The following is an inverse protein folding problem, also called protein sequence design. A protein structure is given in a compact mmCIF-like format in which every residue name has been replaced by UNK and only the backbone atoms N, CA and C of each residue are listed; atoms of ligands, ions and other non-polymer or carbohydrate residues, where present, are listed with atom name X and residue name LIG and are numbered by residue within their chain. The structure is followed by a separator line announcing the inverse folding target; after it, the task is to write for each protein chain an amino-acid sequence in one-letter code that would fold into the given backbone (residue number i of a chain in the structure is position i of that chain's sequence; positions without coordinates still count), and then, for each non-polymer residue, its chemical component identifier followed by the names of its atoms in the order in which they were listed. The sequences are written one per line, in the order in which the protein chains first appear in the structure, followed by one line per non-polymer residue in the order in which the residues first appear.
data_IF_320542004258
#
_entry.id   IF_320542004258
#
_cell.length_a   1.000
_cell.length_b   1.000
_cell.length_c   1.000
_cell.angle_alpha   90.00
_cell.angle_beta   90.00
_cell.angle_gamma   90.00
#
_symmetry.space_group_name_H-M   'P 1'
#
loop_
_entity.id
_entity.type
_entity.pdbx_description
1 polymer ?
#
# COMPACT_ATOMS: atom_id res chain seq x y z
N UNK A 1 -13.58 5.04 -24.00
CA UNK A 1 -13.75 4.17 -22.66
C UNK A 1 -14.55 4.62 -21.67
N UNK A 2 -15.87 4.60 -21.30
CA UNK A 2 -16.83 5.10 -20.70
C UNK A 2 -16.17 4.95 -18.62
N UNK A 3 -16.77 5.82 -17.34
CA UNK A 3 -16.20 5.49 -16.36
C UNK A 3 -16.60 3.35 -16.16
N UNK A 4 -17.71 3.38 -16.21
CA UNK A 4 -18.44 1.92 -16.61
C UNK A 4 -17.49 0.62 -17.26
N UNK A 5 -17.08 1.12 -18.27
CA UNK A 5 -16.21 0.06 -18.63
C UNK A 5 -14.60 -0.01 -18.46
N UNK A 6 -14.49 1.23 -17.80
CA UNK A 6 -13.13 0.75 -16.82
C UNK A 6 -13.30 0.26 -15.49
N UNK A 7 -14.36 0.23 -15.39
CA UNK A 7 -14.82 0.04 -13.68
C UNK A 7 -14.80 -1.88 -13.65
N UNK A 8 -15.83 -2.45 -15.45
CA UNK A 8 -15.80 -3.64 -15.52
C UNK A 8 -14.42 -4.57 -16.07
N UNK A 9 -13.88 -3.77 -16.91
CA UNK A 9 -12.42 -4.35 -16.67
C UNK A 9 -11.42 -4.23 -15.61
N UNK A 10 -11.77 -3.40 -14.87
CA UNK A 10 -11.08 -3.57 -13.28
C UNK A 10 -11.42 -4.59 -12.69
N UNK A 11 -12.52 -4.96 -12.55
CA UNK A 11 -13.78 -6.11 -12.20
C UNK A 11 -12.83 -7.16 -12.48
N UNK A 12 -12.89 -7.48 -13.62
CA UNK A 12 -12.47 -8.83 -14.62
C UNK A 12 -11.45 -9.14 -13.92
N UNK A 13 -10.24 -7.87 -14.38
CA UNK A 13 -8.68 -7.68 -14.13
C UNK A 13 -8.39 -8.51 -12.79
N UNK A 14 -9.58 -8.23 -11.42
CA UNK A 14 -8.96 -8.61 -9.89
C UNK A 14 -9.44 -9.71 -10.00
N UNK A 15 -10.64 -10.03 -11.02
CA UNK A 15 -11.74 -11.37 -10.31
C UNK A 15 -10.51 -12.94 -10.84
N UNK A 16 -10.06 -12.48 -12.09
CA UNK A 16 -8.81 -13.60 -12.22
C UNK A 16 -7.99 -13.71 -11.22
N UNK A 17 -7.86 -12.72 -10.39
CA UNK A 17 -6.36 -12.91 -9.37
C UNK A 17 -6.67 -13.32 -7.81
N UNK A 18 -8.17 -13.03 -7.91
CA UNK A 18 -8.80 -13.57 -6.38
C UNK A 18 -9.77 -14.61 -6.62
N UNK A 19 -9.54 -15.37 -5.54
CA UNK A 19 -10.45 -16.75 -5.00
C UNK A 19 -11.44 -16.26 -5.00
N UNK A 20 -12.18 -17.08 -5.79
CA UNK A 20 -14.43 -17.11 -5.67
C UNK A 20 -14.79 -17.45 -4.41
N UNK A 21 -13.75 -17.75 -3.25
CA UNK A 21 -14.49 -17.91 -2.10
C UNK A 21 -15.37 -17.30 -1.13
N UNK A 22 -16.53 -17.23 -1.88
CA UNK A 22 -17.45 -15.84 -1.21
C UNK A 22 -18.10 -16.95 0.46
N UNK A 23 -18.13 -15.89 1.77
CA UNK A 23 -18.44 -16.32 2.73
C UNK A 23 -19.90 -16.42 2.66
N UNK A 24 -20.99 -17.57 3.04
CA UNK A 24 -22.32 -17.58 2.56
C UNK A 24 -23.13 -16.47 3.27
N UNK A 25 -22.47 -15.90 4.04
CA UNK A 25 -23.43 -14.66 4.82
C UNK A 25 -22.87 -13.26 4.10
N UNK A 26 -21.92 -13.49 3.21
CA UNK A 26 -21.08 -12.14 2.63
C UNK A 26 -22.48 -11.27 1.58
N UNK A 27 -22.38 -10.65 1.59
CA UNK A 27 -23.12 -9.67 0.61
C UNK A 27 -22.14 -9.57 -0.35
N UNK A 28 -21.05 -9.08 -0.79
CA UNK A 28 -20.07 -9.05 -1.49
C UNK A 28 -19.18 -10.31 -1.96
N UNK A 29 -18.65 -10.37 -3.09
CA UNK A 29 -17.26 -11.51 -3.75
C UNK A 29 -16.16 -10.51 -2.88
N UNK A 30 -15.05 -11.27 -2.42
CA UNK A 30 -13.74 -10.57 -2.17
C UNK A 30 -13.13 -10.00 -3.46
N UNK A 31 -13.42 -10.57 -4.67
CA UNK A 31 -13.15 -9.70 -6.13
C UNK A 31 -13.51 -8.15 -6.25
N UNK A 32 -15.03 -7.73 -5.70
CA UNK A 32 -16.11 -6.81 -5.49
C UNK A 32 -15.33 -5.74 -4.90
N UNK A 33 -14.99 -6.19 -3.44
CA UNK A 33 -14.58 -5.88 -2.56
C UNK A 33 -13.33 -5.43 -2.92
N UNK A 34 -12.21 -5.98 -3.03
CA UNK A 34 -10.84 -5.72 -3.52
C UNK A 34 -11.10 -4.22 -5.09
N UNK A 35 -11.66 -4.66 -5.81
CA UNK A 35 -12.18 -3.48 -6.65
C UNK A 35 -13.22 -2.57 -6.43
N UNK A 36 -13.85 -2.27 -5.68
CA UNK A 36 -13.82 -1.13 -4.92
C UNK A 36 -13.29 -0.56 -3.78
N UNK A 37 -12.00 -1.53 -3.20
CA UNK A 37 -10.91 -0.34 -2.52
C UNK A 37 -10.09 -0.06 -3.42
N UNK A 38 -9.71 -0.69 -4.89
CA UNK A 38 -8.94 0.22 -5.85
C UNK A 38 -9.85 1.57 -6.15
N UNK A 39 -10.97 1.23 -6.73
CA UNK A 39 -11.83 2.48 -7.14
C UNK A 39 -11.59 3.27 -6.27
N UNK A 40 -11.56 3.38 -4.68
CA UNK A 40 -11.49 4.42 -3.76
C UNK A 40 -9.76 4.83 -3.75
N UNK A 41 -9.18 4.01 -4.22
CA UNK A 41 -7.78 4.20 -3.66
C UNK A 41 -7.40 5.46 -5.01
N UNK A 42 -7.90 4.75 -6.05
CA UNK A 42 -7.89 5.49 -7.54
C UNK A 42 -8.67 6.74 -7.62
N UNK A 43 -9.28 6.88 -6.96
CA UNK A 43 -10.34 8.23 -6.80
C UNK A 43 -10.21 9.30 -5.84
N UNK A 44 -9.04 8.98 -5.00
CA UNK A 44 -8.38 10.16 -3.85
C UNK A 44 -9.40 10.49 -2.53
N UNK A 45 -11.16 10.27 -2.95
CA UNK A 45 -12.37 11.12 -2.00
C UNK A 45 -12.04 10.63 -0.67
N UNK A 46 -12.87 11.38 0.12
CA UNK A 46 -13.45 11.22 1.44
C UNK A 46 -13.89 10.07 1.13
N UNK A 47 -14.01 8.65 2.15
CA UNK A 47 -14.60 7.74 2.43
C UNK A 47 -16.20 8.06 2.31
N UNK A 48 -16.86 9.35 3.04
CA UNK A 48 -18.34 9.99 2.66
C UNK A 48 -18.62 10.25 1.63
N UNK A 49 -17.55 10.34 0.84
CA UNK A 49 -17.98 11.09 -0.44
C UNK A 49 -17.46 9.97 -1.54
N UNK A 50 -16.62 8.73 -1.65
CA UNK A 50 -16.43 7.81 -2.32
C UNK A 50 -18.12 6.83 -2.18
N UNK A 51 -19.04 6.79 -1.02
CA UNK A 51 -19.54 6.55 -0.86
C UNK A 51 -21.23 6.85 -1.78
N UNK A 52 -20.73 7.92 -1.50
CA UNK A 52 -22.14 8.82 -2.10
C UNK A 52 -22.04 8.31 -3.47
N UNK A 53 -21.07 8.78 -3.88
CA UNK A 53 -20.77 8.54 -5.56
C UNK A 53 -20.56 7.11 -6.05
N UNK A 54 -20.60 6.00 -5.19
CA UNK A 54 -21.05 4.59 -6.00
C UNK A 54 -22.47 4.64 -5.82
N UNK A 55 -23.67 5.18 -4.67
CA UNK A 55 -24.90 4.98 -4.89
C UNK A 55 -25.51 5.43 -5.77
N UNK A 56 -24.75 6.96 -6.13
CA UNK A 56 -25.84 7.48 -6.88
C UNK A 56 -25.70 7.30 -8.73
N UNK A 57 -24.16 6.78 -8.69
CA UNK A 57 -23.84 7.01 -10.35
C UNK A 57 -23.67 5.06 -10.45
N UNK A 58 -23.18 4.41 -9.77
CA UNK A 58 -23.11 2.94 -9.83
C UNK A 58 -23.31 1.86 -8.76
N UNK A 59 -24.68 2.05 -8.39
CA UNK A 59 -25.20 1.17 -7.67
C UNK A 59 -26.14 -0.14 -8.15
N UNK A 60 -25.98 0.01 -10.06
CA UNK A 60 -26.51 -0.97 -10.16
C UNK A 60 -25.67 -2.35 -10.81
N UNK A 61 -23.89 -1.53 -10.82
CA UNK A 61 -22.70 -2.32 -10.68
C UNK A 61 -22.84 -2.81 -9.70
N UNK A 62 -23.20 -2.85 -8.53
CA UNK A 62 -22.63 -3.31 -7.15
C UNK A 62 -24.67 -3.36 -5.79
N UNK A 63 -25.50 -4.20 -6.95
CA UNK A 63 -26.57 -3.75 -6.27
C UNK A 63 -26.55 -4.38 -4.81
N UNK A 64 -25.52 -5.30 -4.44
CA UNK A 64 -25.51 -5.46 -3.19
C UNK A 64 -24.61 -4.59 -1.87
N UNK A 65 -24.04 -3.64 -2.39
CA UNK A 65 -23.66 -2.50 -1.77
C UNK A 65 -23.70 -2.46 -0.26
N UNK A 66 -23.00 -2.75 0.59
CA UNK A 66 -23.58 -2.92 2.53
C UNK A 66 -23.38 -1.50 2.64
N UNK A 67 -23.65 -0.81 3.91
CA UNK A 67 -23.31 0.17 4.02
C UNK A 67 -22.01 0.74 4.36
N UNK A 68 -21.84 2.08 4.34
CA UNK A 68 -20.19 2.96 4.37
C UNK A 68 -19.81 2.16 5.38
N UNK A 69 -19.76 2.18 6.66
CA UNK A 69 -19.22 1.45 7.51
C UNK A 69 -18.57 0.21 7.37
N UNK A 70 -19.83 -0.70 7.02
CA UNK A 70 -19.71 -2.07 6.40
C UNK A 70 -18.17 -2.02 5.43
N UNK A 71 -18.80 -1.38 4.53
CA UNK A 71 -17.61 -1.39 3.40
C UNK A 71 -16.44 -0.91 3.43
N UNK A 72 -15.63 0.00 4.41
CA UNK A 72 -14.68 0.44 4.72
C UNK A 72 -13.93 -0.77 5.69
N UNK A 73 -14.83 -1.57 6.36
CA UNK A 73 -14.28 -2.37 7.38
C UNK A 73 -13.60 -3.73 6.41
N UNK A 74 -14.72 -4.10 5.44
CA UNK A 74 -14.34 -5.14 4.26
C UNK A 74 -12.95 -4.64 3.90
N UNK A 75 -13.16 -3.43 3.23
CA UNK A 75 -11.54 -3.24 2.84
C UNK A 75 -10.12 -3.42 3.27
N UNK A 76 -9.92 -3.43 4.94
CA UNK A 76 -9.16 -3.18 6.11
C UNK A 76 -9.75 -4.90 5.77
N UNK A 77 -10.29 -5.89 6.00
CA UNK A 77 -10.07 -7.28 6.36
C UNK A 77 -9.88 -7.96 5.37
N UNK A 78 -9.96 -7.42 3.83
CA UNK A 78 -9.26 -7.91 2.26
C UNK A 78 -8.25 -6.99 2.12
N UNK A 79 -7.56 -6.51 2.74
CA UNK A 79 -6.25 -5.93 2.49
C UNK A 79 -4.78 -6.61 1.95
N UNK A 80 -5.12 -7.77 3.21
CA UNK A 80 -3.98 -9.31 2.09
C UNK A 80 -4.07 -9.74 1.13
N UNK A 81 -5.18 -9.31 -0.10
CA UNK A 81 -5.03 -9.44 -1.28
C UNK A 81 -4.50 -8.34 -2.12
N UNK A 82 -4.15 -7.20 -1.43
CA UNK A 82 -3.73 -5.85 -2.18
C UNK A 82 -2.27 -6.77 -2.78
N UNK A 83 -1.35 -7.76 -1.71
CA UNK A 83 -0.02 -8.30 -2.75
C UNK A 83 0.28 -9.09 -3.72
N UNK A 84 -1.48 -9.59 -4.31
CA UNK A 84 -1.34 -9.87 -5.26
C UNK A 84 -1.39 -9.30 -6.74
N UNK A 85 -1.48 -8.09 -6.38
CA UNK A 85 -1.16 -7.02 -7.39
C UNK A 85 0.08 -6.21 -7.89
N UNK A 86 1.07 -6.86 -6.80
CA UNK A 86 2.61 -6.44 -6.99
C UNK A 86 2.81 -7.08 -7.90
N UNK A 87 3.72 -5.99 -8.80
CA UNK A 87 4.33 -6.61 -10.03
C UNK A 87 5.91 -7.48 -9.70
N UNK A 88 5.83 -8.07 -10.85
CA UNK A 88 7.26 -8.99 -10.50
C UNK A 88 8.41 -8.70 -10.37
N UNK A 89 9.27 -8.82 -9.87
CA UNK A 89 10.61 -8.73 -9.79
C UNK A 89 11.62 -8.44 -10.97
N UNK A 90 11.77 -7.35 -11.45
CA UNK A 90 12.97 -7.69 -12.89
C UNK A 90 14.35 -7.89 -12.27
N UNK A 91 15.57 -8.05 -13.61
CA UNK A 91 16.55 -8.09 -12.94
C UNK A 91 17.24 -6.95 -11.89
N UNK A 92 17.13 -5.94 -12.40
CA UNK A 92 16.92 -4.58 -11.37
C UNK A 92 16.10 -4.05 -10.88
N UNK A 93 16.24 -3.76 -9.56
CA UNK A 93 15.26 -2.58 -8.89
C UNK A 93 15.88 -1.39 -8.14
N UNK A 94 15.37 -1.04 -7.71
CA UNK A 94 15.38 0.03 -6.58
C UNK A 94 14.78 0.17 -5.66
N UNK A 95 15.14 0.44 -4.32
CA UNK A 95 14.51 0.26 -2.83
C UNK A 95 14.75 1.84 -2.61
N UNK A 96 13.90 2.49 -1.71
CA UNK A 96 13.64 4.07 -1.42
C UNK A 96 12.46 4.13 -0.37
N UNK A 97 12.58 5.17 0.46
CA UNK A 97 11.33 5.33 1.36
C UNK A 97 10.73 6.79 1.42
N UNK A 98 9.36 6.88 1.93
CA UNK A 98 8.90 8.25 1.80
C UNK A 98 8.19 8.29 3.09
N UNK A 99 8.50 9.17 3.37
CA UNK A 99 8.30 9.90 4.83
C UNK A 99 6.56 10.77 5.00
N UNK A 100 5.74 9.66 5.61
CA UNK A 100 4.25 10.34 5.42
C UNK A 100 4.04 11.28 6.85
N UNK A 101 3.72 12.39 6.76
CA UNK A 101 3.20 13.30 7.58
C UNK A 101 2.04 12.71 8.28
N UNK A 102 1.78 12.47 9.07
CA UNK A 102 0.14 11.85 9.80
C UNK A 102 -0.03 13.34 10.38
N UNK A 103 0.90 13.92 11.69
CA UNK A 103 0.73 15.32 12.30
C UNK A 103 1.38 15.79 12.39
N UNK A 104 1.19 17.15 12.56
CA UNK A 104 2.49 18.01 12.62
C UNK A 104 3.06 17.97 13.75
N UNK A 105 4.47 18.37 13.91
CA UNK A 105 5.23 18.06 14.65
C UNK A 105 5.33 18.97 15.82
N UNK A 106 4.41 20.31 16.29
CA UNK A 106 4.10 20.56 16.72
C UNK A 106 2.63 20.18 18.19
N UNK A 107 2.33 19.55 17.07
CA UNK A 107 0.56 18.47 18.07
C UNK A 107 1.36 16.98 18.56
N UNK A 108 2.47 17.01 18.73
CA UNK A 108 3.33 15.72 19.22
C UNK A 108 3.12 15.58 20.29
N UNK A 109 2.37 14.27 21.02
CA UNK A 109 2.36 14.20 22.52
C UNK A 109 1.21 14.80 23.05
N UNK A 110 -0.11 15.64 22.01
CA UNK A 110 -0.65 16.50 22.92
C UNK A 110 -2.57 15.50 22.91
N UNK A 111 -2.06 14.67 22.05
CA UNK A 111 -3.67 13.94 22.37
C UNK A 111 -3.30 12.68 23.64
N UNK A 112 -4.46 12.73 24.71
CA UNK A 112 -4.54 11.83 25.44
C UNK A 112 -4.35 10.17 24.74
N UNK A 113 -5.54 10.17 23.66
CA UNK A 113 -5.64 8.72 23.21
C UNK A 113 -4.61 8.60 21.99
N UNK A 114 -3.90 7.21 22.12
CA UNK A 114 -2.31 7.02 21.22
C UNK A 114 -2.33 7.85 19.88
N UNK A 115 -1.19 8.26 19.92
CA UNK A 115 -0.84 9.12 18.71
C UNK A 115 -0.13 7.89 17.51
N UNK A 116 -1.07 8.74 16.12
CA UNK A 116 -0.15 7.66 14.96
C UNK A 116 0.89 8.34 14.57
N UNK A 117 1.53 6.89 14.52
CA UNK A 117 2.86 7.37 14.21
C UNK A 117 3.72 7.79 15.52
N UNK A 118 4.99 7.89 14.80
CA UNK A 118 6.37 8.33 16.14
C UNK A 118 7.08 9.41 15.05
N UNK A 119 7.49 10.35 15.53
CA UNK A 119 8.66 11.61 15.61
C UNK A 119 10.06 10.55 14.76
N UNK A 120 10.42 10.73 13.73
CA UNK A 120 11.57 10.53 12.93
C UNK A 120 11.95 11.42 11.68
N UNK A 121 13.29 11.51 11.19
CA UNK A 121 13.54 12.11 10.08
C UNK A 121 13.39 11.58 8.84
N UNK A 122 12.94 12.26 8.15
CA UNK A 122 12.95 11.62 6.33
C UNK A 122 12.96 13.01 5.54
N UNK A 123 14.11 12.96 4.56
CA UNK A 123 14.21 13.74 3.52
C UNK A 123 15.17 15.13 4.44
N UNK A 124 15.89 15.13 5.04
CA UNK A 124 16.05 16.00 6.72
C UNK A 124 15.53 16.58 6.96
N UNK A 125 14.35 16.41 7.82
CA UNK A 125 13.21 17.11 7.80
C UNK A 125 12.34 16.15 8.64
N UNK A 126 12.31 16.69 10.38
CA UNK A 126 11.44 15.71 11.61
C UNK A 126 9.82 15.90 10.90
N UNK A 127 9.51 14.94 11.12
CA UNK A 127 8.07 14.52 10.94
C UNK A 127 7.59 13.88 12.14
N UNK A 128 6.26 13.56 12.50
CA UNK A 128 5.47 12.51 13.19
C UNK A 128 4.82 11.59 12.01
N UNK A 129 4.84 10.68 12.07
CA UNK A 129 3.55 10.01 11.07
C UNK A 129 4.64 8.29 11.12
N UNK A 130 4.53 8.00 9.88
CA UNK A 130 5.41 6.45 9.28
C UNK A 130 6.18 7.23 8.01
N UNK A 131 6.92 5.80 7.40
CA UNK A 131 7.69 5.80 6.47
C UNK A 131 6.94 4.62 5.66
N UNK A 132 6.92 5.07 4.32
CA UNK A 132 6.44 4.30 3.74
C UNK A 132 7.82 3.60 2.51
N UNK A 133 8.24 2.62 2.52
CA UNK A 133 9.29 1.86 2.29
C UNK A 133 8.45 0.73 0.70
N UNK A 134 9.65 1.12 -0.12
CA UNK A 134 9.36 0.34 -1.73
C UNK A 134 10.07 0.48 -2.64
N UNK A 135 9.81 -1.32 -2.88
CA UNK A 135 11.22 -1.63 -4.40
C UNK A 135 10.31 -1.71 -5.33
N UNK A 136 10.68 -0.85 -6.47
CA UNK A 136 10.63 -0.77 -7.60
C UNK A 136 11.23 -1.33 -8.85
N UNK A 137 10.72 -1.96 -10.11
CA UNK A 137 11.22 -3.21 -10.95
C UNK A 137 11.73 -1.67 -11.86
N UNK A 138 12.51 -2.33 -12.80
CA UNK A 138 12.71 -1.17 -13.62
C UNK A 138 11.95 -0.87 -14.97
N UNK A 139 10.57 -1.66 -14.54
CA UNK A 139 9.45 -0.67 -15.19
C UNK A 139 8.54 0.47 -14.29
N UNK A 140 9.44 0.56 -13.15
CA UNK A 140 9.14 1.83 -12.11
C UNK A 140 7.52 1.09 -10.89
N UNK A 141 7.38 -0.35 -11.34
CA UNK A 141 6.09 -0.64 -10.70
C UNK A 141 6.48 -1.23 -9.57
N UNK A 142 5.89 -1.16 -8.38
CA UNK A 142 6.01 -1.64 -7.08
C UNK A 142 5.75 -3.07 -6.83
N UNK A 143 6.65 -3.61 -6.57
CA UNK A 143 7.58 -5.37 -6.56
C UNK A 143 7.15 -5.34 -5.01
N UNK A 144 7.44 -4.90 -3.90
CA UNK A 144 7.29 -5.13 -2.65
C UNK A 144 7.74 -4.12 -2.00
N UNK A 145 6.36 -3.73 -0.81
CA UNK A 145 6.62 -2.42 0.09
C UNK A 145 6.42 -2.78 1.38
N UNK A 146 6.66 -2.05 2.39
CA UNK A 146 5.99 -2.11 3.95
C UNK A 146 6.03 -0.53 4.45
N UNK A 147 5.40 -0.11 5.87
CA UNK A 147 4.98 0.40 5.94
C UNK A 147 5.19 0.62 7.79
N UNK A 148 6.01 1.65 7.71
CA UNK A 148 6.79 1.91 9.88
C UNK A 148 6.11 2.97 9.93
N UNK A 149 6.67 3.34 11.19
CA UNK A 149 6.95 4.03 12.28
C UNK A 149 7.87 5.33 11.22
N UNK A 150 7.97 6.74 11.81
CA UNK A 150 9.28 7.36 11.19
C UNK A 150 10.45 6.96 11.56
N UNK A 151 10.10 6.50 12.99
CA UNK A 151 11.75 6.75 13.87
C UNK A 151 12.64 5.25 13.21
N UNK A 152 11.94 4.60 12.73
CA UNK A 152 12.21 3.50 12.20
C UNK A 152 13.27 3.51 11.38
N UNK A 153 14.81 2.87 11.58
CA UNK A 153 15.70 3.06 10.46
C UNK A 153 15.42 2.03 8.72
N UNK A 154 15.79 3.28 8.41
CA UNK A 154 15.37 2.17 6.45
C UNK A 154 16.05 0.91 6.72
N UNK A 155 16.72 0.61 6.68
CA UNK A 155 17.90 -0.42 6.53
C UNK A 155 17.02 -1.60 7.49
N UNK A 156 16.50 -1.10 8.81
CA UNK A 156 15.64 -2.12 9.59
C UNK A 156 14.12 -2.45 8.49
N UNK A 157 13.87 -1.46 8.44
CA UNK A 157 12.39 -1.25 8.04
C UNK A 157 12.38 -2.59 6.30
N UNK A 158 13.61 -2.26 5.62
CA UNK A 158 13.84 -3.06 4.45
C UNK A 158 14.26 -4.39 4.79
N UNK A 159 15.13 -4.73 5.53
CA UNK A 159 15.85 -6.14 5.81
C UNK A 159 14.88 -6.97 5.08
N UNK A 160 13.96 -7.39 5.70
CA UNK A 160 13.06 -8.44 5.37
C UNK A 160 12.96 -8.37 4.03
N UNK A 161 12.33 -7.33 3.36
CA UNK A 161 12.19 -7.03 1.69
C UNK A 161 12.73 -7.50 0.77
N UNK A 162 14.03 -7.18 0.85
CA UNK A 162 15.88 -6.97 0.33
C UNK A 162 15.83 -8.91 0.34
N UNK A 163 15.83 -9.18 1.46
CA UNK A 163 15.81 -11.07 2.22
C UNK A 163 14.88 -11.89 0.93
N UNK A 164 13.66 -11.30 1.60
CA UNK A 164 13.07 -12.13 0.28
C UNK A 164 13.24 -12.06 -1.39
N UNK A 165 13.80 -10.82 -1.92
CA UNK A 165 13.91 -10.51 -2.73
C UNK A 165 15.44 -11.41 -3.57
N UNK A 166 16.56 -11.93 -2.69
CA UNK A 166 17.43 -12.34 -2.21
C UNK A 166 17.79 -13.81 -3.95
N UNK A 167 18.18 -13.33 -4.78
CA UNK A 167 18.32 -14.43 -5.88
C UNK A 167 17.25 -14.43 -7.44
N UNK A 168 16.30 -13.25 -6.96
CA UNK A 168 15.33 -12.74 -8.03
C UNK A 168 15.69 -11.47 -8.53
N UNK A 169 16.45 -10.32 -7.71
CA UNK A 169 16.87 -9.13 -8.26
C UNK A 169 18.21 -8.45 -7.28
N UNK A 170 19.00 -7.37 -8.30
CA UNK A 170 19.62 -6.80 -7.84
C UNK A 170 18.88 -5.87 -7.32
N UNK A 171 19.13 -5.07 -5.96
CA UNK A 171 18.67 -4.60 -5.49
C UNK A 171 19.49 -2.85 -5.08
N UNK A 172 19.36 -1.75 -5.56
CA UNK A 172 19.77 -0.40 -5.79
C UNK A 172 19.29 0.14 -4.73
N UNK A 173 20.14 0.80 -3.67
CA UNK A 173 19.96 1.36 -1.96
C UNK A 173 20.91 2.90 -2.76
N UNK A 174 20.58 3.92 -1.99
CA UNK A 174 21.32 5.05 -1.25
C UNK A 174 21.86 4.25 -0.01
N UNK A 175 23.04 5.35 0.39
CA UNK A 175 23.59 4.84 1.50
C UNK A 175 22.82 4.86 3.05
N UNK A 176 21.44 5.76 3.07
CA UNK A 176 20.62 5.14 3.89
C UNK A 176 20.49 3.95 4.54
N UNK A 177 21.13 3.19 3.65
CA UNK A 177 20.32 1.77 3.17
C UNK A 177 21.12 0.24 4.14
N UNK A 178 22.70 1.49 4.26
CA UNK A 178 23.22 0.57 4.75
C UNK A 178 23.51 -0.06 6.26
N UNK A 179 23.36 -1.30 6.99
CA UNK A 179 23.38 -1.39 8.40
C UNK A 179 24.99 -2.01 8.70
N UNK A 180 25.39 -1.79 9.87
CA UNK A 180 26.66 -2.29 10.13
C UNK A 180 26.60 -3.65 10.14
N UNK A 181 25.52 -4.88 10.70
CA UNK A 181 25.45 -6.46 10.14
C UNK A 181 24.94 -6.94 9.43
N UNK A 182 24.52 -6.11 8.23
CA UNK A 182 23.77 -6.36 7.53
C UNK A 182 23.99 -6.87 5.92
N UNK A 183 24.53 -7.40 5.44
CA UNK A 183 25.71 -7.18 4.45
C UNK A 183 24.51 -8.47 3.01
N UNK A 184 23.63 -8.16 2.48
CA UNK A 184 23.33 -9.19 1.81
C UNK A 184 23.70 -9.19 0.20
N UNK A 185 23.64 -10.25 -0.26
CA UNK A 185 24.34 -10.54 -1.83
C UNK A 185 23.83 -10.04 -2.56
N UNK A 186 22.68 -9.08 -2.99
CA UNK A 186 21.77 -8.93 -3.53
C UNK A 186 21.51 -7.56 -3.63
N UNK A 187 22.02 -6.59 -2.36
CA UNK A 187 21.77 -5.05 -2.17
C UNK A 187 23.17 -4.46 -2.94
N UNK A 188 22.66 -3.35 -3.74
CA UNK A 188 24.58 -2.39 -4.03
C UNK A 188 23.78 -1.07 -3.36
N UNK A 189 24.66 -0.61 -2.92
CA UNK A 189 24.41 0.80 -2.27
C UNK A 189 25.17 1.98 -3.38
N UNK A 190 24.75 3.09 -3.57
CA UNK A 190 25.73 3.96 -4.31
C UNK A 190 25.70 5.28 -3.25
N UNK A 191 26.88 5.57 -3.62
CA UNK A 191 27.24 6.75 -2.84
C UNK A 191 27.10 8.19 -3.91
N UNK A 192 26.18 8.64 -4.36
CA UNK A 192 26.14 9.69 -4.67
C UNK A 192 26.60 11.15 -4.20
#
# INVERSE_FOLDING_TARGET
MTTVDFITELFCNVDDRIPENKHSQASLYPSEVITLALLYALKGSGQRAFWRWLIRDYKELFPKLPDRTRLFRLFRSHQHYTDRFLAEPSMLSVIDSYGIELIHPVREGRRSTGQIGRKGISNHRWIVGGKLCYVLNNLGLIVSWTCDTANVYDGSAFQEQVDNLEGKTVVFSDTGFEKQDWHPTNLRTSHL
#
